data_IF_697482975145
#
_entry.id   IF_697482975145
#
_cell.length_a   1.000
_cell.length_b   1.000
_cell.length_c   1.000
_cell.angle_alpha   90.00
_cell.angle_beta   90.00
_cell.angle_gamma   90.00
#
_symmetry.space_group_name_H-M   'P 1'
#
loop_
_entity.id
_entity.type
_entity.pdbx_description
1 polymer ?
#
# COMPACT_ATOMS: atom_id res chain seq x y z
N UNK A 1 -1.14 23.54 16.49
CA UNK A 1 0.00 22.72 15.58
C UNK A 1 0.84 21.66 16.32
N UNK A 2 -0.25 20.89 16.91
CA UNK A 2 0.30 19.66 17.66
C UNK A 2 0.08 18.11 17.21
N UNK A 3 -0.55 17.92 16.00
CA UNK A 3 -1.39 16.62 15.62
C UNK A 3 -0.51 15.69 14.50
N UNK A 4 -0.18 16.00 13.63
CA UNK A 4 0.38 15.49 12.35
C UNK A 4 2.06 14.66 12.64
N UNK A 5 2.50 13.72 13.83
CA UNK A 5 3.58 12.77 13.83
C UNK A 5 3.29 11.64 15.02
N UNK A 6 2.42 11.09 15.08
CA UNK A 6 2.03 9.49 15.86
C UNK A 6 2.01 9.14 14.50
N UNK A 7 2.83 8.44 13.68
CA UNK A 7 3.01 6.85 13.16
C UNK A 7 3.07 6.20 14.37
N UNK A 8 2.60 5.40 14.27
CA UNK A 8 2.17 3.81 15.48
C UNK A 8 4.24 3.97 15.43
N UNK A 9 4.88 3.27 16.20
CA UNK A 9 6.61 3.31 16.63
C UNK A 9 6.57 1.57 15.12
N UNK A 10 7.91 1.97 14.75
CA UNK A 10 8.37 0.99 13.85
C UNK A 10 8.56 -0.09 14.67
N UNK A 11 7.39 -1.35 14.17
CA UNK A 11 7.10 -2.54 14.84
C UNK A 11 8.55 -3.14 15.29
N UNK A 12 8.78 -3.52 16.09
CA UNK A 12 10.53 -4.64 16.99
C UNK A 12 10.83 -4.74 15.70
N UNK A 13 10.03 -5.66 14.84
CA UNK A 13 10.76 -6.51 14.06
C UNK A 13 11.39 -6.27 12.98
N UNK A 14 10.92 -5.45 12.51
CA UNK A 14 12.02 -4.50 11.42
C UNK A 14 13.19 -4.28 11.79
N UNK A 15 13.09 -3.23 13.14
CA UNK A 15 14.51 -2.92 13.58
C UNK A 15 15.79 -4.21 13.26
N UNK A 16 14.76 -5.50 13.93
CA UNK A 16 15.58 -6.79 13.77
C UNK A 16 16.09 -7.27 12.68
N UNK A 17 15.49 -6.81 11.34
CA UNK A 17 15.28 -7.12 10.01
C UNK A 17 16.70 -5.84 9.91
N UNK A 18 16.83 -4.99 9.70
CA UNK A 18 17.28 -4.15 9.65
C UNK A 18 19.02 -3.80 9.85
N UNK A 19 19.07 -4.09 11.09
CA UNK A 19 20.23 -4.67 11.83
C UNK A 19 21.02 -5.97 11.44
N UNK A 20 20.23 -6.92 10.92
CA UNK A 20 20.54 -8.97 10.16
C UNK A 20 20.87 -8.26 8.90
N UNK A 21 20.47 -7.37 8.28
CA UNK A 21 20.62 -6.79 7.11
C UNK A 21 22.09 -6.08 7.35
N UNK A 22 22.38 -5.25 8.25
CA UNK A 22 23.51 -4.20 8.09
C UNK A 22 24.65 -5.23 8.18
N UNK A 23 24.77 -6.37 9.21
CA UNK A 23 25.63 -7.13 9.35
C UNK A 23 26.07 -7.80 8.34
N UNK A 24 25.05 -8.65 7.45
CA UNK A 24 25.13 -9.52 6.42
C UNK A 24 25.68 -8.49 5.57
N UNK A 25 25.50 -7.26 4.94
CA UNK A 25 26.05 -6.59 4.49
C UNK A 25 27.89 -6.13 5.01
N UNK A 26 28.39 -5.66 5.94
CA UNK A 26 29.55 -5.69 6.74
C UNK A 26 30.45 -7.04 6.32
N UNK A 27 28.80 -8.12 6.70
CA UNK A 27 30.23 -9.60 6.64
C UNK A 27 30.64 -9.91 5.07
N UNK A 28 30.05 -9.30 4.10
CA UNK A 28 29.39 -9.47 2.67
C UNK A 28 30.98 -8.99 2.48
N UNK A 29 31.25 -7.24 2.88
CA UNK A 29 32.47 -6.14 2.25
C UNK A 29 33.52 -6.72 2.53
N UNK A 30 33.58 -7.43 4.21
CA UNK A 30 34.64 -8.30 4.21
C UNK A 30 35.44 -9.69 3.94
N UNK A 31 34.32 -10.40 3.78
CA UNK A 31 34.76 -11.51 2.42
C UNK A 31 35.06 -11.13 0.79
N UNK A 32 34.38 -10.22 0.41
CA UNK A 32 35.05 -9.41 -0.90
C UNK A 32 35.89 -8.87 -0.13
N UNK A 33 36.77 -8.04 0.33
CA UNK A 33 37.82 -7.81 0.64
C UNK A 33 39.11 -8.68 0.53
N UNK A 34 38.54 -9.86 1.23
CA UNK A 34 39.83 -10.75 1.42
C UNK A 34 39.43 -11.89 0.22
N UNK A 35 39.09 -11.58 -0.67
CA UNK A 35 38.53 -12.59 -1.87
C UNK A 35 39.29 -12.03 -3.01
N UNK A 36 39.91 -13.01 -4.27
CA UNK A 36 40.91 -12.78 -5.19
C UNK A 36 40.02 -10.92 -6.28
N UNK A 37 41.19 -10.49 -6.72
CA UNK A 37 40.64 -9.45 -7.55
C UNK A 37 39.67 -9.66 -8.18
N UNK A 38 39.28 -10.91 -9.16
CA UNK A 38 38.54 -11.03 -10.05
C UNK A 38 37.33 -11.08 -9.37
N UNK A 39 37.22 -12.03 -8.35
CA UNK A 39 35.86 -11.74 -7.23
C UNK A 39 35.37 -10.93 -7.05
N UNK A 40 36.32 -9.63 -6.21
CA UNK A 40 36.17 -8.27 -6.36
C UNK A 40 34.82 -7.82 -6.54
N UNK A 41 35.44 -7.73 -7.65
CA UNK A 41 34.25 -6.60 -9.40
C UNK A 41 32.75 -7.64 -9.06
N UNK A 42 32.72 -8.70 -9.06
CA UNK A 42 30.99 -9.28 -9.05
C UNK A 42 30.66 -9.23 -7.80
N UNK A 43 31.58 -9.25 -6.69
CA UNK A 43 30.38 -9.22 -5.77
C UNK A 43 30.38 -7.91 -4.95
N UNK A 44 31.09 -6.87 -5.19
CA UNK A 44 30.75 -5.40 -5.40
C UNK A 44 29.63 -5.30 -6.00
N UNK A 45 29.11 -5.51 -7.40
CA UNK A 45 27.94 -5.22 -8.03
C UNK A 45 27.11 -6.22 -7.48
N UNK A 46 27.58 -7.50 -7.00
CA UNK A 46 26.04 -7.68 -6.50
C UNK A 46 25.70 -7.22 -5.38
N UNK A 47 26.38 -6.59 -4.55
CA UNK A 47 26.22 -6.16 -3.22
C UNK A 47 25.12 -4.94 -3.47
N UNK A 48 25.78 -4.07 -4.51
CA UNK A 48 25.19 -2.60 -5.24
C UNK A 48 23.35 -3.24 -5.76
N UNK A 49 23.57 -4.29 -6.18
CA UNK A 49 22.14 -4.86 -6.54
C UNK A 49 20.99 -5.44 -5.45
N UNK A 50 21.68 -5.90 -4.76
CA UNK A 50 21.05 -6.58 -3.37
C UNK A 50 20.43 -5.32 -2.56
N UNK A 51 21.64 -3.93 -2.36
CA UNK A 51 20.68 -2.59 -1.94
C UNK A 51 19.84 -1.84 -2.39
N UNK A 52 20.34 -2.28 -3.97
CA UNK A 52 19.24 -1.47 -5.00
C UNK A 52 17.58 -2.22 -4.68
N UNK A 53 17.68 -3.40 -4.48
CA UNK A 53 16.33 -4.28 -4.41
C UNK A 53 15.91 -4.22 -3.03
N UNK A 54 16.40 -3.69 -2.07
CA UNK A 54 16.21 -3.48 -1.15
C UNK A 54 15.38 -2.08 -0.55
N UNK A 55 15.99 -1.33 -1.14
CA UNK A 55 15.36 0.49 -1.23
C UNK A 55 14.15 0.02 -2.19
N UNK A 56 13.95 -0.51 -3.11
CA UNK A 56 13.05 -0.75 -4.06
C UNK A 56 11.60 -1.41 -3.47
N UNK A 57 12.02 -2.49 -2.18
CA UNK A 57 10.82 -3.59 -2.57
C UNK A 57 9.99 -3.87 -1.09
N UNK A 58 10.41 -3.67 0.11
CA UNK A 58 10.01 -3.41 1.22
C UNK A 58 9.76 -4.73 1.86
N UNK A 59 10.53 -5.37 1.73
CA UNK A 59 10.63 -6.57 2.90
C UNK A 59 10.33 -8.23 2.10
N UNK A 60 9.27 -7.94 1.20
CA UNK A 60 8.32 -9.05 0.98
C UNK A 60 9.18 -10.01 -0.18
N UNK A 61 10.43 -9.40 -0.63
CA UNK A 61 11.16 -10.22 -1.58
C UNK A 61 12.31 -11.00 -0.57
N UNK A 62 12.02 -11.14 0.63
CA UNK A 62 12.95 -12.32 1.57
C UNK A 62 12.74 -14.32 0.58
N UNK A 63 11.71 -14.27 0.45
CA UNK A 63 11.82 -15.46 -0.06
C UNK A 63 12.24 -16.24 -0.83
N UNK A 64 12.89 -14.91 -1.87
CA UNK A 64 13.65 -15.38 -3.46
C UNK A 64 14.83 -15.26 -3.21
N UNK A 65 14.75 -14.14 -2.02
CA UNK A 65 16.82 -13.47 -2.08
C UNK A 65 17.37 -14.54 -1.35
N UNK A 66 16.80 -15.38 -0.43
CA UNK A 66 17.80 -16.52 0.54
C UNK A 66 18.01 -17.61 0.02
N UNK A 67 17.48 -18.04 -1.04
CA UNK A 67 17.91 -19.12 -2.07
C UNK A 67 19.15 -18.76 -2.99
N UNK A 68 19.08 -17.27 -2.98
CA UNK A 68 20.02 -17.18 -4.19
C UNK A 68 21.50 -16.58 -3.42
N UNK A 69 21.38 -16.21 -2.04
CA UNK A 69 22.27 -15.88 -1.05
C UNK A 69 22.66 -17.38 -0.42
N UNK A 70 22.15 -18.24 -0.68
CA UNK A 70 22.70 -20.04 0.06
C UNK A 70 23.32 -20.07 -1.14
N UNK A 71 22.77 -20.35 -2.67
CA UNK A 71 23.50 -20.64 -3.79
C UNK A 71 24.90 -19.56 -3.79
N UNK A 72 25.15 -19.10 -3.67
CA UNK A 72 26.41 -17.60 -3.44
C UNK A 72 27.14 -17.82 -2.38
N UNK A 73 26.70 -18.26 -1.36
CA UNK A 73 27.68 -18.76 -0.17
C UNK A 73 28.17 -20.18 -0.95
N UNK A 74 27.55 -21.09 -1.51
CA UNK A 74 27.79 -22.27 -1.34
C UNK A 74 29.14 -22.31 -2.17
N UNK A 75 28.73 -21.68 -3.22
CA UNK A 75 30.02 -20.90 -4.49
C UNK A 75 31.49 -20.69 -3.94
N UNK A 76 30.81 -19.45 -3.04
CA UNK A 76 32.55 -18.75 -2.35
C UNK A 76 33.25 -19.51 -1.30
N UNK A 77 32.47 -20.72 -0.96
CA UNK A 77 33.14 -21.63 -0.25
C UNK A 77 33.56 -22.31 -1.01
N UNK A 78 33.05 -23.45 -2.17
CA UNK A 78 34.02 -24.05 -2.94
C UNK A 78 34.58 -23.59 -3.44
N UNK A 79 34.69 -22.26 -3.73
CA UNK A 79 36.11 -21.20 -4.41
C UNK A 79 36.91 -21.23 -3.33
N UNK A 80 37.44 -20.94 -2.49
CA UNK A 80 38.02 -20.99 -0.93
C UNK A 80 38.18 -22.48 -0.41
N UNK A 81 38.16 -23.67 -0.62
CA UNK A 81 38.44 -24.88 -0.69
C UNK A 81 39.15 -25.07 -1.76
N UNK A 82 39.11 -24.95 -2.86
CA UNK A 82 40.05 -24.90 -4.34
C UNK A 82 41.21 -24.14 -4.46
N UNK A 83 41.37 -23.30 -3.33
CA UNK A 83 42.47 -22.19 -3.12
C UNK A 83 43.06 -22.66 -2.26
N UNK A 84 42.28 -23.09 -1.27
CA UNK A 84 43.40 -23.77 0.03
C UNK A 84 44.10 -24.98 -0.34
N UNK A 85 43.32 -26.08 -1.19
CA UNK A 85 43.82 -27.48 -1.62
C UNK A 85 45.14 -27.23 -2.83
N UNK A 86 45.13 -26.00 -3.29
CA UNK A 86 46.11 -25.90 -4.35
C UNK A 86 47.38 -25.02 -3.74
N UNK A 87 48.34 -25.64 -2.52
CA UNK A 87 49.23 -24.98 -1.47
C UNK A 87 50.00 -25.15 -1.73
N UNK A 88 50.69 -26.58 -2.85
CA UNK A 88 52.20 -27.11 -3.57
C UNK A 88 52.87 -26.78 -4.80
N UNK A 89 52.46 -25.43 -5.03
CA UNK A 89 53.05 -24.80 -6.64
C UNK A 89 53.79 -23.55 -5.97
N UNK A 90 55.23 -23.61 -6.25
CA UNK A 90 56.14 -22.14 -5.69
C UNK A 90 55.63 -21.09 -6.65
N UNK A 91 55.84 -20.37 -6.05
CA UNK A 91 55.20 -18.79 -6.09
C UNK A 91 56.10 -18.04 -7.62
N UNK A 92 56.49 -18.61 -8.38
CA UNK A 92 57.29 -18.26 -9.72
C UNK A 92 56.65 -19.09 -11.13
N UNK A 93 55.50 -17.82 -11.96
CA UNK A 93 55.18 -18.66 -12.98
C UNK A 93 53.79 -17.73 -13.20
N UNK A 94 52.66 -17.53 -12.21
CA UNK A 94 51.56 -17.14 -12.22
C UNK A 94 50.88 -15.90 -12.99
N UNK A 95 51.67 -15.06 -13.16
CA UNK A 95 51.75 -13.38 -13.45
C UNK A 95 51.17 -13.37 -15.39
N UNK A 96 51.50 -14.77 -16.03
CA UNK A 96 50.72 -14.95 -17.37
C UNK A 96 49.78 -15.87 -17.72
N UNK A 97 48.46 -15.13 -17.71
CA UNK A 97 47.52 -15.09 -18.56
C UNK A 97 46.32 -16.19 -18.31
N UNK A 98 46.07 -16.56 -16.79
CA UNK A 98 44.74 -16.74 -16.81
C UNK A 98 43.71 -15.90 -16.68
N UNK A 99 43.56 -15.09 -17.98
CA UNK A 99 41.93 -14.87 -18.16
C UNK A 99 41.25 -15.74 -18.43
N UNK A 100 40.51 -16.04 -16.99
CA UNK A 100 39.38 -17.03 -16.73
C UNK A 100 38.30 -16.35 -17.47
N UNK A 101 38.07 -17.22 -18.76
CA UNK A 101 36.69 -16.64 -19.63
C UNK A 101 35.39 -17.00 -18.58
N UNK A 102 34.74 -16.35 -18.13
CA UNK A 102 33.35 -16.13 -17.82
C UNK A 102 32.73 -17.21 -18.42
N UNK A 103 32.48 -17.76 -18.52
CA UNK A 103 31.75 -18.97 -19.55
C UNK A 103 30.80 -17.58 -20.12
N UNK A 104 30.38 -18.01 -21.04
CA UNK A 104 29.02 -17.12 -21.91
C UNK A 104 27.85 -17.52 -21.18
N UNK A 105 27.42 -18.90 -20.78
CA UNK A 105 26.25 -19.77 -20.68
C UNK A 105 25.98 -19.00 -19.02
N UNK A 106 26.97 -18.67 -18.02
CA UNK A 106 26.81 -18.22 -16.92
C UNK A 106 26.15 -16.73 -16.98
N UNK A 107 26.81 -15.76 -17.93
CA UNK A 107 26.41 -14.16 -17.92
C UNK A 107 24.82 -14.29 -18.68
N UNK A 108 24.71 -15.63 -20.00
CA UNK A 108 22.80 -15.12 -20.24
C UNK A 108 22.04 -16.01 -18.86
N UNK A 109 22.33 -17.01 -18.47
CA UNK A 109 21.25 -17.25 -17.36
C UNK A 109 21.06 -16.11 -16.26
N UNK A 110 22.17 -15.42 -15.97
CA UNK A 110 22.28 -14.16 -14.84
C UNK A 110 21.14 -13.24 -15.59
N UNK A 111 21.05 -12.85 -16.87
CA UNK A 111 20.39 -11.90 -17.46
C UNK A 111 19.24 -12.19 -17.75
N UNK A 112 18.82 -13.43 -17.97
CA UNK A 112 17.13 -13.88 -17.78
C UNK A 112 16.90 -14.16 -16.81
N UNK A 113 17.68 -14.05 -15.46
CA UNK A 113 16.84 -14.12 -14.07
C UNK A 113 16.49 -13.11 -13.76
N UNK A 114 17.36 -12.40 -14.21
CA UNK A 114 16.55 -10.41 -13.53
C UNK A 114 15.93 -10.16 -14.50
N UNK A 115 15.65 -10.45 -15.91
CA UNK A 115 14.79 -10.16 -16.61
C UNK A 115 13.19 -10.94 -16.03
N UNK A 116 13.20 -12.07 -15.86
CA UNK A 116 12.84 -12.63 -15.39
C UNK A 116 11.49 -11.76 -13.64
N UNK A 117 12.86 -11.28 -12.93
CA UNK A 117 12.20 -10.71 -11.47
C UNK A 117 11.73 -9.32 -11.97
N UNK A 118 12.38 -8.53 -12.96
CA UNK A 118 11.42 -7.47 -13.07
C UNK A 118 10.03 -7.79 -13.78
N UNK A 119 10.11 -8.60 -14.54
CA UNK A 119 8.48 -9.18 -15.03
C UNK A 119 7.57 -9.43 -13.80
N UNK A 120 8.39 -9.85 -12.79
CA UNK A 120 7.52 -10.56 -12.11
C UNK A 120 6.98 -9.30 -10.64
N UNK A 121 7.68 -8.23 -11.04
CA UNK A 121 7.47 -6.82 -9.96
C UNK A 121 6.46 -5.85 -10.31
N UNK A 122 6.29 -5.88 -11.70
CA UNK A 122 5.61 -4.97 -12.59
C UNK A 122 4.24 -4.91 -12.28
N UNK A 123 3.50 -5.71 -11.45
CA UNK A 123 1.81 -5.57 -11.11
C UNK A 123 1.88 -4.76 -9.56
N UNK A 124 2.97 -4.66 -8.69
CA UNK A 124 3.02 -3.98 -7.63
C UNK A 124 3.66 -2.04 -8.07
N UNK A 125 4.22 -1.96 -9.05
CA UNK A 125 4.58 -0.76 -9.80
C UNK A 125 2.99 0.19 -10.15
N UNK A 126 2.29 -1.00 -10.99
CA UNK A 126 0.86 -0.18 -11.09
C UNK A 126 0.03 -0.35 -10.18
N UNK A 127 -0.05 0.49 -9.59
CA UNK A 127 -1.21 1.38 -8.32
C UNK A 127 -2.53 1.17 -8.71
N UNK A 128 -2.82 0.11 -8.38
CA UNK A 128 -4.83 0.53 -8.69
C UNK A 128 -4.92 1.60 -7.89
N UNK A 129 -6.72 1.81 -8.82
CA UNK A 129 -7.02 2.95 -8.06
C UNK A 129 -8.20 2.22 -6.38
N UNK A 130 -7.89 1.04 -6.37
CA UNK A 130 -8.97 0.37 -5.44
C UNK A 130 -8.33 0.88 -4.13
N UNK A 131 -7.25 1.24 -3.87
CA UNK A 131 -7.31 1.37 -2.09
C UNK A 131 -8.17 2.82 -2.05
N UNK A 132 -8.60 3.61 -3.14
CA UNK A 132 -9.19 4.99 -1.94
C UNK A 132 -10.59 4.79 -1.92
N UNK A 133 -11.29 3.97 -2.79
CA UNK A 133 -12.67 3.36 -2.56
C UNK A 133 -12.82 2.76 -1.61
N UNK A 134 -11.79 1.48 -0.94
CA UNK A 134 -11.87 1.47 0.24
C UNK A 134 -11.71 1.61 1.68
N UNK A 135 -11.05 3.48 1.33
CA UNK A 135 -11.13 3.89 2.50
C UNK A 135 -11.94 4.87 2.35
N UNK A 136 -12.65 5.62 1.28
CA UNK A 136 -14.24 5.73 1.49
C UNK A 136 -15.38 5.06 2.16
N UNK A 137 -15.24 3.79 1.45
CA UNK A 137 -16.16 2.77 2.14
C UNK A 137 -15.89 2.63 3.77
N UNK A 138 -14.49 2.64 4.20
CA UNK A 138 -14.24 2.26 5.44
C UNK A 138 -14.60 4.07 6.51
N UNK A 139 -14.77 5.01 5.76
CA UNK A 139 -15.16 6.34 6.29
C UNK A 139 -16.05 6.47 6.99
N UNK A 140 -17.23 5.82 5.52
CA UNK A 140 -18.71 5.85 5.65
C UNK A 140 -19.22 4.85 6.92
N UNK A 141 -18.15 3.60 6.70
CA UNK A 141 -18.68 2.95 7.61
C UNK A 141 -18.85 3.30 9.48
N UNK A 142 -17.49 3.97 9.47
CA UNK A 142 -17.24 4.91 11.01
C UNK A 142 -18.22 5.78 10.75
N UNK A 143 -18.72 6.85 10.16
CA UNK A 143 -19.49 7.84 9.84
C UNK A 143 -20.94 7.04 10.84
N UNK A 144 -21.19 6.09 9.55
CA UNK A 144 -22.95 5.21 9.90
C UNK A 144 -22.96 4.61 11.36
N UNK A 145 -21.78 4.25 12.22
CA UNK A 145 -21.73 3.46 13.54
C UNK A 145 -21.60 4.88 14.11
N UNK A 146 -21.35 6.06 13.98
CA UNK A 146 -21.63 7.42 14.88
C UNK A 146 -22.55 7.42 14.76
N UNK A 147 -23.48 7.68 13.53
CA UNK A 147 -24.93 7.56 13.32
C UNK A 147 -26.05 7.13 13.79
N UNK A 148 -25.76 5.71 13.87
CA UNK A 148 -26.82 4.75 14.53
C UNK A 148 -26.48 5.04 16.40
N UNK A 149 -25.33 5.31 17.10
CA UNK A 149 -25.10 5.47 18.22
C UNK A 149 -25.86 6.89 18.80
N UNK A 150 -25.99 7.87 17.79
CA UNK A 150 -26.43 9.20 17.93
C UNK A 150 -27.80 9.11 17.80
N UNK A 151 -28.79 8.13 17.00
CA UNK A 151 -29.53 7.87 16.67
C UNK A 151 -30.59 7.52 17.75
N UNK A 152 -29.82 6.14 18.26
CA UNK A 152 -30.01 5.15 19.39
C UNK A 152 -30.14 6.11 20.68
N UNK A 153 -29.42 7.14 21.37
CA UNK A 153 -29.67 8.03 22.09
C UNK A 153 -30.70 9.25 22.16
N UNK A 154 -31.07 9.71 20.85
CA UNK A 154 -31.83 11.34 20.84
C UNK A 154 -32.91 10.94 19.61
N UNK A 155 -33.41 9.25 19.51
CA UNK A 155 -34.62 9.57 18.24
C UNK A 155 -34.47 9.60 17.13
N UNK A 156 -33.41 10.40 16.60
CA UNK A 156 -33.35 11.30 15.38
C UNK A 156 -31.72 11.39 15.09
N UNK A 157 -31.80 11.87 13.41
CA UNK A 157 -30.16 11.97 13.17
C UNK A 157 -30.13 13.28 13.78
N UNK A 158 -28.72 13.72 13.52
CA UNK A 158 -28.31 15.18 13.72
C UNK A 158 -29.08 15.67 12.47
N UNK A 159 -28.75 17.05 12.81
CA UNK A 159 -29.52 18.25 12.23
C UNK A 159 -28.65 18.07 10.83
N UNK A 160 -28.99 18.49 9.61
CA UNK A 160 -28.23 18.36 8.19
C UNK A 160 -27.57 19.24 7.62
N UNK A 161 -28.01 20.53 8.44
CA UNK A 161 -27.07 21.35 8.59
C UNK A 161 -25.64 21.61 9.13
N UNK A 162 -25.54 21.05 9.64
CA UNK A 162 -24.28 20.64 11.02
C UNK A 162 -24.25 19.76 11.43
N UNK A 163 -24.27 18.71 11.04
CA UNK A 163 -24.00 16.94 11.31
C UNK A 163 -22.24 17.22 10.89
N UNK A 164 -21.50 17.43 10.25
CA UNK A 164 -20.04 17.30 10.17
C UNK A 164 -19.73 18.16 11.66
N UNK A 165 -19.56 19.02 12.02
CA UNK A 165 -19.10 19.85 12.75
C UNK A 165 -19.63 19.58 13.92
N UNK A 166 -20.87 18.52 14.34
CA UNK A 166 -21.75 18.04 15.51
C UNK A 166 -20.87 16.52 15.90
N UNK A 167 -20.50 15.88 14.51
CA UNK A 167 -19.61 14.61 14.85
C UNK A 167 -18.12 15.32 15.37
N UNK A 168 -17.69 16.14 15.18
CA UNK A 168 -16.23 16.39 15.58
C UNK A 168 -16.17 16.74 17.09
N UNK A 169 -17.19 17.90 17.42
CA UNK A 169 -17.33 18.22 18.89
C UNK A 169 -17.50 17.08 19.60
N UNK A 170 -18.58 16.28 19.24
CA UNK A 170 -19.24 14.74 20.36
C UNK A 170 -17.56 14.10 20.11
N UNK A 171 -16.50 14.16 19.61
CA UNK A 171 -15.20 13.31 19.27
C UNK A 171 -16.06 11.82 18.49
N UNK A 172 -16.53 11.76 17.64
CA UNK A 172 -17.33 10.48 17.18
C UNK A 172 -16.25 10.07 16.42
N UNK A 173 -15.83 11.30 15.00
CA UNK A 173 -14.93 10.94 14.37
C UNK A 173 -14.12 12.16 14.54
N UNK A 174 -12.33 11.68 13.57
CA UNK A 174 -11.82 12.73 12.94
C UNK A 174 -11.89 13.62 11.40
N UNK A 175 -11.43 14.62 11.56
CA UNK A 175 -11.40 15.52 9.95
C UNK A 175 -11.03 14.42 8.67
N UNK A 176 -10.38 14.11 9.34
CA UNK A 176 -9.69 12.63 8.49
C UNK A 176 -10.58 12.05 7.98
N UNK A 177 -11.54 11.54 8.91
CA UNK A 177 -12.76 10.55 8.22
C UNK A 177 -13.95 11.12 7.36
N UNK A 178 -13.71 12.59 7.77
CA UNK A 178 -14.76 13.33 6.43
C UNK A 178 -14.55 13.79 5.40
N UNK A 179 -13.05 13.08 5.20
CA UNK A 179 -12.16 13.62 3.77
C UNK A 179 -12.00 12.34 2.67
N UNK A 180 -12.59 12.49 1.40
CA UNK A 180 -12.12 11.64 0.57
C UNK A 180 -10.50 12.10 0.11
N UNK A 181 -9.66 10.85 0.29
CA UNK A 181 -8.82 10.97 -0.50
C UNK A 181 -7.73 11.28 -1.90
N UNK A 182 -9.18 11.20 -2.72
CA UNK A 182 -8.77 11.76 -3.76
C UNK A 182 -8.90 13.56 -3.87
N UNK A 183 -9.78 13.93 -3.09
CA UNK A 183 -10.04 15.26 -2.78
C UNK A 183 -9.19 15.86 -1.24
N UNK A 184 -7.70 16.11 -1.31
CA UNK A 184 -7.15 16.98 -0.42
C UNK A 184 -7.63 17.89 0.29
N UNK A 185 -8.01 19.23 -0.98
CA UNK A 185 -8.53 20.06 -0.54
C UNK A 185 -9.73 20.40 0.18
N UNK A 186 -10.28 19.71 0.16
CA UNK A 186 -11.63 19.80 0.50
C UNK A 186 -12.23 19.34 2.15
N UNK A 187 -12.41 20.23 2.45
CA UNK A 187 -12.87 19.73 4.46
C UNK A 187 -13.19 18.60 4.31
N UNK A 188 -14.69 18.67 3.30
CA UNK A 188 -15.78 17.42 3.71
C UNK A 188 -15.77 16.71 2.36
N UNK A 189 -16.00 15.58 2.28
CA UNK A 189 -16.55 14.89 0.86
C UNK A 189 -17.68 13.95 0.69
N UNK A 190 -18.20 14.20 1.66
CA UNK A 190 -19.65 13.49 2.32
C UNK A 190 -20.54 14.32 1.87
N UNK A 191 -21.87 13.83 1.81
CA UNK A 191 -23.20 14.62 2.15
C UNK A 191 -24.35 13.95 2.73
N UNK A 192 -25.47 14.35 3.66
CA UNK A 192 -26.23 13.87 3.95
C UNK A 192 -27.67 13.66 3.51
N UNK A 193 -28.13 12.70 3.18
CA UNK A 193 -30.01 12.79 2.91
C UNK A 193 -30.90 13.33 3.64
N UNK A 194 -31.65 14.61 3.88
CA UNK A 194 -32.46 15.05 4.79
C UNK A 194 -34.02 14.27 4.47
N UNK A 195 -34.07 13.36 3.94
CA UNK A 195 -35.00 12.57 3.27
C UNK A 195 -35.20 11.23 4.64
N UNK A 196 -34.28 11.10 5.28
CA UNK A 196 -33.63 9.84 5.51
C UNK A 196 -33.57 9.90 7.02
N UNK A 197 -34.37 9.32 7.74
CA UNK A 197 -35.31 9.47 8.84
C UNK A 197 -34.48 7.88 9.96
N UNK A 198 -34.53 7.88 11.37
CA UNK A 198 -34.65 6.99 12.02
C UNK A 198 -35.87 5.97 11.67
N UNK A 199 -37.34 6.04 11.46
CA UNK A 199 -37.95 4.89 11.30
C UNK A 199 -38.02 4.57 9.38
N UNK A 200 -37.03 5.23 8.75
CA UNK A 200 -37.09 5.03 7.22
C UNK A 200 -36.71 3.25 7.02
N UNK A 201 -37.19 2.89 5.89
CA UNK A 201 -36.86 1.58 5.09
C UNK A 201 -35.18 1.58 5.73
N UNK A 202 -34.86 0.28 5.59
CA UNK A 202 -33.47 -0.14 5.47
C UNK A 202 -32.64 0.29 4.30
N UNK A 203 -32.67 0.47 3.16
CA UNK A 203 -32.88 0.47 1.73
C UNK A 203 -32.56 2.11 1.65
N UNK A 204 -32.83 3.42 2.29
CA UNK A 204 -33.02 4.54 2.18
C UNK A 204 -31.48 4.87 2.59
N UNK A 205 -30.78 5.58 1.63
CA UNK A 205 -29.63 6.51 1.42
C UNK A 205 -29.60 7.44 2.78
N UNK A 206 -28.73 6.63 3.45
CA UNK A 206 -28.35 8.07 4.49
C UNK A 206 -27.10 8.93 4.51
N UNK A 207 -25.80 8.14 4.18
CA UNK A 207 -24.87 9.31 3.67
C UNK A 207 -23.90 8.97 2.41
N UNK A 208 -23.76 9.62 1.25
CA UNK A 208 -22.93 9.07 0.33
C UNK A 208 -22.04 10.55 -0.08
N UNK A 209 -20.75 9.59 -1.00
CA UNK A 209 -19.63 10.52 -1.71
C UNK A 209 -20.48 11.90 -2.40
N UNK A 210 -19.92 12.98 -2.26
CA UNK A 210 -20.14 14.47 -2.40
C UNK A 210 -19.26 14.55 -3.70
N UNK A 211 -19.82 15.99 -4.13
CA UNK A 211 -18.17 16.74 -5.06
C UNK A 211 -17.81 17.88 -3.78
N UNK A 212 -17.98 17.30 -2.54
CA UNK A 212 -17.40 18.10 -1.32
C UNK A 212 -17.76 19.43 -1.09
N UNK A 213 -17.58 19.20 0.34
CA UNK A 213 -18.64 20.34 1.04
C UNK A 213 -18.43 20.14 2.28
N UNK A 214 -18.75 21.20 3.26
CA UNK A 214 -18.78 20.87 4.98
C UNK A 214 -20.73 20.80 5.22
N UNK A 215 -21.09 20.27 6.27
CA UNK A 215 -22.41 19.72 6.36
C UNK A 215 -23.06 19.64 5.03
N UNK A 216 -22.54 19.36 4.04
CA UNK A 216 -23.20 19.41 2.68
C UNK A 216 -24.34 18.39 2.83
N UNK A 217 -25.60 18.22 2.15
CA UNK A 217 -26.97 17.58 2.14
C UNK A 217 -27.93 18.05 1.25
N UNK A 218 -28.18 16.87 1.01
CA UNK A 218 -29.39 17.34 -0.16
C UNK A 218 -29.65 15.68 -1.09
N UNK A 219 -29.61 15.28 -2.40
CA UNK A 219 -30.19 14.48 -2.99
C UNK A 219 -29.49 13.80 -3.61
N UNK A 220 -30.00 13.18 -4.84
CA UNK A 220 -28.86 12.75 -5.85
C UNK A 220 -28.18 13.69 -6.69
N UNK A 221 -28.56 14.48 -6.94
CA UNK A 221 -27.94 16.02 -7.54
C UNK A 221 -26.45 15.79 -7.29
N UNK A 222 -26.57 16.01 -5.82
CA UNK A 222 -24.73 16.04 -5.10
C UNK A 222 -23.90 14.66 -5.21
N UNK A 223 -24.17 14.11 -6.19
CA UNK A 223 -23.61 13.26 -6.49
C UNK A 223 -22.26 13.09 -7.01
N UNK A 224 -21.13 12.36 -6.77
CA UNK A 224 -20.00 13.02 -7.59
C UNK A 224 -19.20 11.73 -8.41
N UNK A 225 -20.36 11.00 -9.38
CA UNK A 225 -19.27 10.29 -10.30
C UNK A 225 -17.38 10.06 -10.32
N UNK A 226 -17.29 11.73 -10.44
CA UNK A 226 -16.12 11.32 -10.68
C UNK A 226 -14.65 10.81 -9.70
N UNK A 227 -15.64 10.94 -8.66
CA UNK A 227 -14.87 10.13 -7.72
C UNK A 227 -14.70 8.89 -8.27
N UNK A 228 -13.05 8.43 -7.72
CA UNK A 228 -12.81 7.19 -8.00
C UNK A 228 -12.92 6.60 -9.58
N UNK A 229 -12.72 7.28 -10.40
CA UNK A 229 -12.44 7.30 -12.02
C UNK A 229 -13.78 7.72 -12.86
N UNK A 230 -14.79 7.94 -12.27
CA UNK A 230 -15.88 8.12 -13.33
C UNK A 230 -17.03 6.67 -12.83
N UNK A 231 -16.41 5.63 -12.39
CA UNK A 231 -16.86 3.75 -11.93
C UNK A 231 -17.76 4.06 -10.56
N UNK A 232 -18.45 5.31 -10.00
CA UNK A 232 -19.15 4.63 -8.79
C UNK A 232 -18.61 5.34 -7.92
N UNK A 233 -19.52 5.20 -6.38
CA UNK A 233 -19.00 5.72 -5.24
C UNK A 233 -19.93 5.40 -4.10
N UNK A 234 -18.87 5.45 -2.86
CA UNK A 234 -19.44 4.77 -1.87
C UNK A 234 -20.72 5.31 -1.42
N UNK A 235 -21.54 4.23 -0.77
CA UNK A 235 -23.04 4.64 -0.15
C UNK A 235 -23.21 4.07 0.74
N UNK A 236 -23.44 4.96 2.11
CA UNK A 236 -23.96 4.35 3.42
C UNK A 236 -26.01 4.58 3.28
N UNK A 237 -26.09 3.33 3.68
CA UNK A 237 -27.37 2.99 3.91
C UNK A 237 -27.80 3.50 5.35
N UNK A 238 -29.37 3.08 5.39
CA UNK A 238 -30.01 3.58 6.76
C UNK A 238 -29.58 2.11 7.91
N UNK A 239 -29.70 0.97 7.19
CA UNK A 239 -29.26 -0.30 8.17
C UNK A 239 -27.66 -0.25 8.19
N UNK A 240 -26.82 0.93 8.20
CA UNK A 240 -25.60 0.89 8.29
C UNK A 240 -24.51 -0.09 6.91
N UNK A 241 -25.31 -0.46 6.01
CA UNK A 241 -24.46 -1.13 4.97
C UNK A 241 -23.92 -0.13 4.05
N UNK A 242 -22.57 -0.42 3.84
CA UNK A 242 -21.69 0.53 2.68
C UNK A 242 -21.65 -0.23 2.01
N UNK A 243 -22.18 0.44 0.49
CA UNK A 243 -22.08 -0.12 -0.91
C UNK A 243 -21.20 0.87 -1.70
N UNK A 244 -20.80 0.36 -2.93
CA UNK A 244 -20.05 0.70 -3.93
C UNK A 244 -21.08 0.77 -4.77
N UNK A 245 -21.68 1.63 -5.45
CA UNK A 245 -22.89 1.49 -6.25
C UNK A 245 -22.10 2.50 -7.37
N UNK A 246 -22.85 1.76 -9.03
CA UNK A 246 -21.85 2.28 -9.97
C UNK A 246 -22.75 3.13 -10.41
N UNK A 247 -22.41 3.62 -11.43
CA UNK A 247 -22.68 5.60 -12.09
C UNK A 247 -24.33 4.80 -13.15
N UNK A 248 -24.51 3.77 -13.64
CA UNK A 248 -25.40 3.31 -14.27
C UNK A 248 -26.63 3.21 -13.07
N UNK A 249 -26.14 3.18 -11.84
CA UNK A 249 -27.34 2.07 -10.46
C UNK A 249 -27.59 3.32 -9.85
N UNK A 250 -26.91 4.76 -10.24
CA UNK A 250 -27.38 5.63 -9.32
C UNK A 250 -29.39 6.06 -9.26
N UNK A 251 -29.97 5.64 -10.34
CA UNK A 251 -31.49 5.52 -10.26
C UNK A 251 -32.30 5.46 -9.70
N UNK A 252 -31.68 3.83 -9.24
CA UNK A 252 -32.50 2.86 -8.51
C UNK A 252 -32.03 3.47 -6.99
N UNK A 253 -31.50 3.87 -6.64
CA UNK A 253 -31.02 4.60 -5.44
C UNK A 253 -32.52 5.12 -4.50
N UNK A 254 -32.61 4.72 -2.97
CA UNK A 254 -34.00 5.19 -2.39
C UNK A 254 -33.91 6.35 -1.65
N UNK A 255 -34.10 7.10 -1.66
CA UNK A 255 -34.21 8.70 -1.28
C UNK A 255 -34.63 8.84 -0.22
N UNK A 256 -35.98 8.50 0.18
CA UNK A 256 -36.63 8.39 1.23
C UNK A 256 -37.90 9.42 0.98
N UNK A 257 -37.89 10.27 -0.20
CA UNK A 257 -39.07 10.94 -0.76
C UNK A 257 -40.04 10.70 -1.23
N UNK A 258 -40.31 9.35 -0.95
CA UNK A 258 -41.84 8.72 -1.38
C UNK A 258 -41.90 8.90 -2.77
N UNK A 259 -41.24 8.95 -3.67
CA UNK A 259 -41.64 8.70 -4.73
C UNK A 259 -40.73 8.17 -6.10
N UNK A 260 -40.51 7.36 -6.47
CA UNK A 260 -39.60 6.62 -7.58
C UNK A 260 -40.22 7.31 -9.03
N UNK A 261 -40.11 8.96 -8.95
CA UNK A 261 -39.78 9.77 -9.98
C UNK A 261 -38.79 9.66 -10.98
N UNK A 262 -37.96 9.11 -11.36
CA UNK A 262 -36.88 9.54 -12.76
C UNK A 262 -37.92 8.57 -13.81
N UNK A 263 -38.77 9.73 -14.50
CA UNK A 263 -38.63 9.36 -16.20
C UNK A 263 -37.76 9.82 -16.74
#
# INVERSE_FOLDING_TARGET
MAGHNQHPPYPFWYYISDFTWLISYLLAGIFAFKSNISFRKTFSLLVLFLCLLRVSGGGVLDIFGLPVLILLLINSIRGLIKAGVNKKQPFENDLQGQKRKISEPAMLITVSVIILLIGLQLPMFVRPQLPFQMICGSNLSGLGKSMLIYAEEHGEYPAVDKWCDFMLEKGLVTEEKLKCPVHKNKRGSYAMNPNCKVDSEDDVVLLFESKGGWNLFGGAELLASENHGGNGLNILFKNGAVQFVKVEEFGELNWGDGGKDVE
#
